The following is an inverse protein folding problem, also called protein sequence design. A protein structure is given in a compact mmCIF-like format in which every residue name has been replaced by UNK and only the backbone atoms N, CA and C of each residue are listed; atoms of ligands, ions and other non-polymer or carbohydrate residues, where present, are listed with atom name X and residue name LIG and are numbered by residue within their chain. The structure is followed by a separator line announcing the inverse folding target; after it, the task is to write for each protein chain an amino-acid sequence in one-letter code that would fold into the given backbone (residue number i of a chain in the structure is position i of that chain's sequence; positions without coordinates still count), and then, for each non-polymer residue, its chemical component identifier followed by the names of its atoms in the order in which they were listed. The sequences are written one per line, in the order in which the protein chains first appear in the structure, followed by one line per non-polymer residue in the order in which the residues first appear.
data_IF_178496270203
#
_entry.id   IF_178496270203
#
_cell.length_a   1.000
_cell.length_b   1.000
_cell.length_c   1.000
_cell.angle_alpha   90.00
_cell.angle_beta   90.00
_cell.angle_gamma   90.00
#
_symmetry.space_group_name_H-M   'P 1'
#
loop_
_entity.id
_entity.type
_entity.pdbx_description
1 polymer ?
#
# COMPACT_ATOMS: atom_id res chain seq x y z
N UNK A 1 1.52 2.36 -12.99
CA UNK A 1 2.59 2.18 -14.54
C UNK A 1 3.86 2.95 -14.23
N UNK A 2 3.69 3.68 -13.04
CA UNK A 2 5.17 4.12 -12.66
C UNK A 2 6.34 3.50 -12.70
N UNK A 3 6.82 2.56 -12.18
CA UNK A 3 7.73 1.45 -12.68
C UNK A 3 7.87 1.11 -13.74
N UNK A 4 7.48 0.89 -14.66
CA UNK A 4 7.04 0.87 -15.53
C UNK A 4 7.78 2.05 -16.81
N UNK A 5 7.13 3.03 -16.47
CA UNK A 5 7.87 4.21 -17.51
C UNK A 5 9.30 4.56 -16.84
N UNK A 6 9.84 4.71 -15.66
CA UNK A 6 11.18 4.43 -15.14
C UNK A 6 11.56 3.20 -15.81
N UNK A 7 11.32 2.16 -16.51
CA UNK A 7 12.19 1.11 -17.11
C UNK A 7 12.21 1.38 -18.64
N UNK A 8 11.32 2.61 -18.85
CA UNK A 8 11.13 3.00 -20.26
C UNK A 8 12.26 3.82 -20.87
N UNK A 9 13.60 3.73 -21.47
CA UNK A 9 14.52 4.20 -22.13
C UNK A 9 14.20 5.96 -22.99
N UNK A 10 13.12 5.45 -23.28
CA UNK A 10 12.59 6.33 -24.75
C UNK A 10 11.89 7.65 -23.66
N UNK A 11 11.70 7.46 -22.21
CA UNK A 11 10.61 8.05 -21.62
C UNK A 11 11.03 9.90 -21.83
N UNK A 12 10.55 10.79 -21.85
CA UNK A 12 10.91 12.13 -21.55
C UNK A 12 10.50 12.74 -20.58
N UNK A 13 10.11 11.46 -19.77
CA UNK A 13 10.01 11.92 -17.83
C UNK A 13 9.85 11.05 -17.58
N UNK A 14 10.71 10.56 -16.07
CA UNK A 14 10.34 9.46 -15.62
C UNK A 14 9.72 9.63 -13.69
N UNK A 15 9.06 11.07 -14.48
CA UNK A 15 8.05 11.35 -12.58
C UNK A 15 7.00 10.76 -13.26
N UNK A 16 5.92 11.01 -12.52
CA UNK A 16 4.16 10.93 -12.15
C UNK A 16 3.21 11.77 -11.80
N UNK A 17 2.61 12.90 -12.08
CA UNK A 17 1.99 13.52 -11.39
C UNK A 17 0.63 12.97 -11.26
N UNK A 18 0.18 13.51 -10.24
CA UNK A 18 -1.84 12.99 -9.82
C UNK A 18 -1.65 14.60 -9.16
N UNK A 19 -2.53 15.09 -9.86
CA UNK A 19 -3.92 16.53 -9.91
C UNK A 19 -4.39 15.90 -9.20
N UNK A 20 -5.12 16.54 -7.57
CA UNK A 20 -6.25 16.05 -7.10
C UNK A 20 -7.05 17.78 -7.10
N UNK A 21 -8.01 17.25 -6.04
CA UNK A 21 -8.63 18.81 -6.03
C UNK A 21 -7.87 20.13 -5.55
N UNK A 22 -7.48 19.76 -4.71
CA UNK A 22 -6.19 20.65 -3.46
C UNK A 22 -5.01 20.62 -3.57
N UNK A 23 -4.82 19.52 -3.78
CA UNK A 23 -2.98 18.76 -3.92
C UNK A 23 -2.99 18.22 -5.14
N UNK A 24 -1.35 18.34 -5.32
CA UNK A 24 -0.87 17.92 -6.75
C UNK A 24 0.51 16.74 -5.99
N UNK A 25 0.19 15.50 -6.37
CA UNK A 25 0.90 14.55 -6.45
C UNK A 25 1.94 13.98 -7.20
N UNK A 26 3.68 14.09 -7.00
CA UNK A 26 4.08 13.92 -7.98
C UNK A 26 4.91 12.28 -7.09
N UNK A 27 5.40 11.61 -8.04
CA UNK A 27 6.07 10.32 -7.79
C UNK A 27 7.31 10.56 -8.35
N UNK A 28 8.04 10.73 -8.24
CA UNK A 28 9.60 11.07 -8.42
C UNK A 28 10.28 10.27 -9.17
N UNK A 29 11.09 10.25 -10.07
CA UNK A 29 12.40 9.23 -10.78
C UNK A 29 12.46 7.55 -9.66
N UNK A 30 12.48 6.69 -10.06
CA UNK A 30 12.83 5.11 -9.27
C UNK A 30 14.12 5.24 -9.95
N UNK A 31 15.20 4.83 -9.65
CA UNK A 31 16.43 4.32 -10.43
C UNK A 31 16.14 2.97 -10.21
N UNK A 32 15.59 2.23 -8.78
CA UNK A 32 15.72 0.77 -8.41
C UNK A 32 14.53 0.04 -9.11
N UNK A 33 13.81 0.55 -10.07
CA UNK A 33 12.26 0.27 -10.66
C UNK A 33 12.09 -1.18 -11.12
N UNK A 34 13.47 -1.91 -11.42
CA UNK A 34 13.67 -2.91 -11.54
C UNK A 34 13.10 -4.44 -10.76
N UNK A 35 14.24 -3.92 -9.84
CA UNK A 35 14.31 -5.10 -8.21
C UNK A 35 12.59 -4.74 -7.91
N UNK A 36 12.10 -3.12 -7.71
CA UNK A 36 10.35 -3.33 -7.13
C UNK A 36 9.67 -3.43 -7.68
N UNK A 37 9.49 -3.87 -9.25
CA UNK A 37 9.31 -4.33 -10.45
C UNK A 37 8.68 -5.57 -9.76
N UNK A 38 9.74 -6.34 -9.63
CA UNK A 38 10.43 -7.65 -9.32
C UNK A 38 9.56 -8.26 -8.28
N UNK A 39 9.92 -7.07 -7.36
CA UNK A 39 9.35 -7.50 -5.73
C UNK A 39 8.08 -7.30 -5.54
N UNK A 40 6.92 -6.42 -6.11
CA UNK A 40 5.67 -6.75 -6.66
C UNK A 40 5.23 -7.78 -7.48
N UNK A 41 5.49 -8.22 -8.62
CA UNK A 41 5.36 -9.25 -9.41
C UNK A 41 5.50 -10.46 -8.57
N UNK A 42 6.46 -10.88 -7.48
CA UNK A 42 6.51 -11.52 -6.69
C UNK A 42 5.15 -11.97 -5.57
N UNK A 43 5.15 -10.66 -4.71
CA UNK A 43 3.91 -10.50 -4.33
C UNK A 43 2.58 -11.34 -4.57
N UNK A 44 1.97 -10.33 -6.00
CA UNK A 44 1.59 -10.84 -6.92
C UNK A 44 0.98 -12.41 -7.46
N UNK A 45 2.28 -12.79 -7.46
CA UNK A 45 2.52 -14.44 -8.10
C UNK A 45 1.88 -15.44 -6.38
N UNK A 46 2.73 -14.67 -5.12
CA UNK A 46 2.03 -15.40 -4.44
C UNK A 46 0.86 -15.55 -3.93
N UNK A 47 0.27 -14.17 -4.10
CA UNK A 47 -1.16 -13.84 -3.85
C UNK A 47 -1.75 -14.68 -5.12
N UNK A 48 -1.67 -15.11 -5.83
CA UNK A 48 -2.45 -16.13 -6.66
C UNK A 48 -2.48 -17.67 -5.82
N UNK A 49 -1.68 -17.79 -5.06
CA UNK A 49 -1.24 -19.07 -4.51
C UNK A 49 -2.06 -19.26 -3.12
N UNK A 50 -1.95 -18.51 -2.11
CA UNK A 50 -2.15 -17.86 -0.81
C UNK A 50 -2.89 -16.72 -0.42
N UNK A 51 -3.68 -16.16 0.06
CA UNK A 51 -4.17 -15.51 0.17
C UNK A 51 -3.40 -14.46 1.13
N UNK A 52 -2.43 -12.99 0.78
CA UNK A 52 -1.39 -12.40 1.50
C UNK A 52 -2.64 -11.49 2.22
N UNK A 53 -1.87 -11.08 3.66
CA UNK A 53 -2.91 -9.94 5.04
C UNK A 53 -2.35 -8.61 4.31
N UNK A 54 -3.07 -8.18 3.27
CA UNK A 54 -2.69 -6.91 2.95
C UNK A 54 -3.93 -6.57 2.86
N UNK A 55 -4.09 -5.22 3.79
CA UNK A 55 -5.19 -4.56 3.92
C UNK A 55 -5.02 -2.93 3.36
N UNK A 56 -5.74 -2.59 1.93
CA UNK A 56 -4.78 -1.70 1.32
C UNK A 56 -5.42 -0.34 2.00
N UNK A 57 -6.64 0.17 2.67
CA UNK A 57 -6.91 1.15 3.50
C UNK A 57 -5.92 0.95 4.86
N UNK A 58 -5.76 -0.11 5.79
CA UNK A 58 -5.48 -0.24 6.86
C UNK A 58 -3.98 0.15 6.41
N UNK A 59 -3.12 -0.78 5.52
CA UNK A 59 -1.73 -0.75 4.57
C UNK A 59 -1.45 0.68 4.65
N UNK A 60 -2.66 1.64 4.32
CA UNK A 60 -2.45 2.81 3.83
C UNK A 60 -2.13 4.07 4.74
N UNK A 61 -3.14 4.14 5.88
CA UNK A 61 -3.42 4.36 7.52
C UNK A 61 -1.90 4.24 8.04
N UNK A 62 -1.57 3.15 7.99
CA UNK A 62 0.04 2.86 8.87
C UNK A 62 1.25 3.59 7.66
N UNK A 63 0.72 3.63 6.41
CA UNK A 63 2.03 4.27 5.83
C UNK A 63 2.39 5.43 6.06
N UNK A 64 1.05 6.71 6.33
CA UNK A 64 1.09 7.66 6.43
C UNK A 64 0.65 8.42 7.55
N UNK A 65 0.98 7.39 8.75
CA UNK A 65 0.44 7.66 9.78
C UNK A 65 1.42 8.79 10.44
N UNK A 66 1.01 10.26 11.24
CA UNK A 66 1.69 11.22 12.20
C UNK A 66 2.25 10.22 13.36
N UNK A 67 1.73 9.46 13.81
CA UNK A 67 1.84 8.74 15.60
C UNK A 67 2.44 7.26 15.21
N UNK A 68 1.80 6.75 15.76
CA UNK A 68 1.83 5.26 15.87
C UNK A 68 1.31 4.31 14.55
N UNK A 69 2.04 4.06 13.78
CA UNK A 69 1.49 3.48 12.77
C UNK A 69 0.87 1.86 12.60
N UNK A 70 1.17 1.25 13.74
CA UNK A 70 0.44 0.09 13.59
C UNK A 70 -0.92 0.38 13.98
N UNK A 71 -1.21 1.47 15.42
CA UNK A 71 -2.35 1.68 15.82
C UNK A 71 -3.73 2.86 14.98
N UNK A 72 -2.78 3.39 13.80
CA UNK A 72 -3.46 3.80 12.94
C UNK A 72 -3.80 2.63 11.32
N UNK A 73 -2.68 1.67 11.46
CA UNK A 73 -3.73 0.48 10.60
C UNK A 73 -4.71 -0.47 11.30
N UNK A 74 -4.71 -0.54 12.55
CA UNK A 74 -5.47 -1.05 13.18
C UNK A 74 -7.20 -0.27 13.57
N UNK A 75 -7.34 0.56 13.68
CA UNK A 75 -8.51 1.61 13.71
C UNK A 75 -8.93 1.83 12.50
N UNK A 76 -8.14 1.68 11.55
CA UNK A 76 -8.70 1.28 9.93
C UNK A 76 -9.07 -0.13 9.68
N UNK A 77 -8.49 -0.99 10.25
CA UNK A 77 -9.10 -2.26 10.20
C UNK A 77 -10.23 -2.62 11.09
N UNK A 78 -10.29 -2.44 11.99
CA UNK A 78 -11.87 -2.60 13.08
C UNK A 78 -13.00 -1.73 12.71
N UNK A 79 -14.01 -2.33 12.74
CA UNK A 79 -15.35 -1.66 12.72
C UNK A 79 -15.66 -1.00 14.04
N UNK A 80 -16.29 0.16 13.78
CA UNK A 80 -16.63 0.66 14.56
C UNK A 80 -18.49 1.12 14.86
N UNK A 81 -19.29 1.45 16.06
CA UNK A 81 -20.64 1.31 15.78
C UNK A 81 -21.03 2.43 14.72
N UNK A 82 -20.02 3.28 14.26
CA UNK A 82 -20.40 4.37 13.27
C UNK A 82 -20.15 4.44 11.48
N UNK A 83 -18.65 3.43 11.52
CA UNK A 83 -18.07 3.43 10.53
C UNK A 83 -17.51 1.92 10.13
N UNK A 84 -17.57 1.06 9.18
CA UNK A 84 -17.17 -0.18 9.02
C UNK A 84 -15.71 -0.09 8.66
N UNK A 85 -15.17 -0.49 9.23
CA UNK A 85 -13.65 -0.84 8.96
C UNK A 85 -13.44 -2.17 7.98
N UNK A 86 -12.11 -2.28 7.67
CA UNK A 86 -11.80 -3.35 6.80
C UNK A 86 -12.11 -4.82 6.94
N UNK A 87 -12.28 -5.10 8.29
CA UNK A 87 -12.76 -6.34 8.67
C UNK A 87 -14.01 -6.48 8.77
N UNK A 88 -14.68 -5.82 7.92
CA UNK A 88 -16.45 -6.25 7.50
C UNK A 88 -16.60 -6.51 6.46
N UNK A 89 -15.29 -6.87 5.70
CA UNK A 89 -15.22 -7.42 4.34
C UNK A 89 -15.20 -8.65 4.55
N UNK A 90 -16.71 -9.49 3.78
CA UNK A 90 -16.66 -10.92 3.71
C UNK A 90 -15.92 -11.22 3.01
N UNK A 91 -14.84 -11.42 1.77
CA UNK A 91 -13.78 -11.77 1.76
C UNK A 91 -12.61 -12.04 2.49
N UNK A 92 -12.42 -11.02 3.06
CA UNK A 92 -11.50 -11.01 4.27
C UNK A 92 -11.46 -11.88 5.49
N UNK A 93 -12.94 -11.42 5.94
CA UNK A 93 -13.70 -12.84 6.49
C UNK A 93 -13.20 -14.28 6.37
N UNK A 94 -13.64 -14.84 4.68
CA UNK A 94 -13.60 -16.04 4.92
C UNK A 94 -12.26 -16.59 4.26
N UNK A 95 -10.92 -15.65 3.93
CA UNK A 95 -9.44 -16.52 3.65
C UNK A 95 -8.98 -16.07 4.66
N UNK A 96 -8.98 -15.57 5.60
CA UNK A 96 -8.63 -15.47 6.65
C UNK A 96 -9.40 -16.06 8.19
N UNK A 97 -10.31 -16.43 7.79
CA UNK A 97 -11.06 -17.17 9.23
C UNK A 97 -10.16 -18.01 10.07
N UNK A 98 -9.40 -18.33 9.89
CA UNK A 98 -8.55 -19.08 11.07
C UNK A 98 -7.57 -18.21 11.64
N UNK A 99 -7.04 -17.37 11.10
CA UNK A 99 -6.03 -16.30 12.00
C UNK A 99 -6.61 -15.03 12.03
N UNK A 100 -8.32 -15.11 12.15
CA UNK A 100 -8.67 -13.50 12.22
C UNK A 100 -8.61 -12.48 13.14
N UNK A 101 -8.94 -12.70 14.36
CA UNK A 101 -8.29 -12.86 15.97
C UNK A 101 -7.11 -12.17 15.80
N UNK A 102 -5.81 -12.36 14.58
CA UNK A 102 -4.14 -12.41 14.79
C UNK A 102 -4.19 -11.22 13.94
N UNK A 103 -5.08 -9.86 13.60
CA UNK A 103 -5.42 -9.49 12.40
C UNK A 103 -5.41 -7.99 12.61
N UNK A 104 -4.80 -7.01 12.45
CA UNK A 104 -3.47 -6.96 11.52
C UNK A 104 -2.56 -7.33 12.56
N UNK A 105 -1.32 -8.18 11.50
CA UNK A 105 -0.33 -9.08 12.30
C UNK A 105 0.83 -8.69 11.76
N UNK A 106 2.12 -9.14 12.21
CA UNK A 106 3.12 -8.85 11.50
C UNK A 106 3.44 -9.16 10.46
N UNK A 107 3.13 -9.99 9.73
CA UNK A 107 2.79 -10.25 8.18
C UNK A 107 2.79 -9.57 7.28
N UNK A 108 1.42 -8.31 7.99
CA UNK A 108 0.56 -7.27 7.45
C UNK A 108 1.20 -6.48 7.48
N UNK A 109 2.54 -6.02 8.02
CA UNK A 109 2.77 -4.77 8.59
C UNK A 109 4.44 -5.16 7.76
N UNK A 110 4.99 -6.61 7.50
CA UNK A 110 6.41 -6.60 6.64
C UNK A 110 5.83 -6.38 4.91
N UNK A 111 4.29 -6.66 4.32
CA UNK A 111 3.65 -6.43 3.42
C UNK A 111 3.66 -4.85 3.15
N UNK A 112 2.98 -4.57 4.11
CA UNK A 112 3.00 -2.91 4.11
C UNK A 112 4.17 -1.63 3.86
N UNK A 113 5.22 -2.24 4.51
CA UNK A 113 6.73 -2.16 4.85
C UNK A 113 7.31 -2.05 3.06
N UNK A 114 6.80 -3.17 2.89
CA UNK A 114 7.49 -3.52 1.58
C UNK A 114 7.28 -2.72 0.47
N UNK A 115 5.74 -2.89 0.58
CA UNK A 115 4.66 -1.92 -1.16
C UNK A 115 4.72 -0.62 -0.61
N UNK A 116 4.41 -0.04 0.44
CA UNK A 116 4.22 1.22 0.60
C UNK A 116 5.79 1.95 0.58
N UNK A 117 6.52 1.46 1.11
CA UNK A 117 7.65 2.33 1.71
C UNK A 117 8.29 2.93 0.00
N UNK A 118 8.43 2.58 -0.81
CA UNK A 118 8.67 2.71 -2.35
C UNK A 118 7.87 4.33 -2.63
N UNK A 119 6.59 4.11 -2.18
CA UNK A 119 5.65 4.96 -3.05
C UNK A 119 5.95 5.79 -1.65
N UNK A 120 5.96 5.92 -0.32
CA UNK A 120 6.55 7.26 0.65
C UNK A 120 7.79 7.80 0.63
N UNK A 121 8.92 7.38 0.01
CA UNK A 121 9.63 7.57 -0.72
C UNK A 121 10.25 8.78 -1.50
N UNK A 122 9.31 8.43 -2.69
CA UNK A 122 9.46 9.03 -3.58
C UNK A 122 7.96 10.43 -4.02
N UNK A 123 7.06 9.54 -2.98
CA UNK A 123 5.74 10.83 -3.50
C UNK A 123 6.09 12.54 -2.27
N UNK A 124 6.09 12.85 -3.48
CA UNK A 124 5.92 14.39 -2.96
C UNK A 124 4.89 15.11 -3.11
N UNK A 125 4.41 16.04 -2.10
CA UNK A 125 3.30 16.83 -2.37
C UNK A 125 3.13 18.17 -2.14
N UNK A 126 2.57 18.75 -2.97
CA UNK A 126 2.40 20.67 -3.14
C UNK A 126 1.55 20.86 -3.12
N UNK A 127 0.65 21.88 -2.91
CA UNK A 127 -0.57 22.34 -2.86
C UNK A 127 -0.53 23.34 -3.57
N UNK A 128 -1.81 23.33 -4.47
CA UNK A 128 -2.40 24.03 -5.74
C UNK A 128 -2.71 25.26 -5.35
#
# INVERSE_FOLDING_TARGET
MHLALNLTPASPTRHTQLVARDDTYTLQPVDDARELLTDLLACYSTGLAHPLPFFPRSAHAYAFASGDPSLAAKRCWESSSYVNGEDANPWYQLAFRDEWDNLPNDEFVALTERLYRPIVDHLETSSS
#
